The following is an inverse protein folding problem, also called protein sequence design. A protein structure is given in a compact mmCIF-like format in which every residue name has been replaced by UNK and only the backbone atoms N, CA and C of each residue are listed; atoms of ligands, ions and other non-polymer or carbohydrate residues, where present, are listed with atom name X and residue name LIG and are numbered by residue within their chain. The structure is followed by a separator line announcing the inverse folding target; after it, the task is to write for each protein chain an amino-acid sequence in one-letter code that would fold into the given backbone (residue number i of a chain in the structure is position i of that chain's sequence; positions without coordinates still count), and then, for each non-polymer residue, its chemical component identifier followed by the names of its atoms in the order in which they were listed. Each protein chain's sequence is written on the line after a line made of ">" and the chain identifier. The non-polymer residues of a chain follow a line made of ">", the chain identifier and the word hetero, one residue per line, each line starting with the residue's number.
data_IF_657009544180
#
_entry.id   IF_657009544180
#
_cell.length_a   1.000
_cell.length_b   1.000
_cell.length_c   1.000
_cell.angle_alpha   90.00
_cell.angle_beta   90.00
_cell.angle_gamma   90.00
#
_symmetry.space_group_name_H-M   'P 1'
#
loop_
_entity.id
_entity.type
_entity.pdbx_description
1 polymer ?
#
# COMPACT_ATOMS: atom_id res chain seq x y z
N UNK A 1 -2.79 51.66 34.75
CA UNK A 1 -2.89 50.45 35.15
C UNK A 1 -4.09 49.46 35.11
N UNK A 2 -4.83 50.02 34.50
CA UNK A 2 -6.35 49.37 33.31
C UNK A 2 -6.10 49.14 31.90
N UNK A 3 -5.26 49.71 31.41
CA UNK A 3 -4.65 49.70 29.78
C UNK A 3 -3.63 47.96 29.63
N UNK A 4 -2.86 47.81 30.50
CA UNK A 4 -2.12 46.76 29.99
C UNK A 4 -2.82 45.34 30.58
N UNK A 5 -3.61 45.00 31.74
CA UNK A 5 -4.27 44.08 31.97
C UNK A 5 -5.37 43.54 30.58
N UNK A 6 -5.90 44.92 29.57
CA UNK A 6 -6.76 44.80 28.39
C UNK A 6 -5.73 43.95 27.26
N UNK A 7 -4.68 44.63 27.20
CA UNK A 7 -3.94 44.10 26.04
C UNK A 7 -3.29 42.51 26.22
N UNK A 8 -2.98 41.83 27.79
CA UNK A 8 -2.74 40.92 28.11
C UNK A 8 -3.65 39.93 27.71
N UNK A 9 -5.28 40.37 28.39
CA UNK A 9 -6.17 39.22 27.88
C UNK A 9 -6.65 39.48 26.77
N UNK A 10 -6.79 39.99 25.51
CA UNK A 10 -6.44 40.13 24.36
C UNK A 10 -5.17 38.99 23.40
N UNK A 11 -4.16 38.83 23.96
CA UNK A 11 -2.54 38.09 23.44
C UNK A 11 -3.01 36.78 24.04
N UNK A 12 -3.80 36.45 25.20
CA UNK A 12 -4.23 34.87 25.75
C UNK A 12 -5.68 34.55 25.09
N UNK A 13 -6.06 35.74 25.07
CA UNK A 13 -7.06 34.63 24.00
C UNK A 13 -6.90 34.33 22.37
N UNK A 14 -5.93 35.37 21.99
CA UNK A 14 -5.50 35.13 20.60
C UNK A 14 -4.87 33.44 20.49
N UNK A 15 -3.42 33.31 21.56
CA UNK A 15 -2.95 32.48 21.54
C UNK A 15 -3.91 30.87 21.93
N UNK A 16 -4.89 30.96 22.68
CA UNK A 16 -5.93 29.69 23.11
C UNK A 16 -6.46 29.42 21.82
N UNK A 17 -6.76 30.97 20.57
CA UNK A 17 -7.27 30.81 19.61
C UNK A 17 -6.71 29.67 18.44
N UNK A 18 -5.10 30.61 18.44
CA UNK A 18 -4.06 29.49 17.53
C UNK A 18 -4.54 27.82 17.56
N UNK A 19 -4.18 27.96 19.42
CA UNK A 19 -3.85 26.52 19.13
C UNK A 19 -5.06 25.74 19.29
N UNK A 20 -6.52 26.63 19.52
CA UNK A 20 -7.36 25.05 19.14
C UNK A 20 -7.49 25.43 16.89
N UNK A 21 -7.66 25.59 16.96
CA UNK A 21 -7.37 25.91 15.08
C UNK A 21 -6.39 24.90 14.79
N UNK A 22 -5.19 25.17 15.00
CA UNK A 22 -4.20 24.16 14.95
C UNK A 22 -4.65 22.59 15.40
N UNK A 23 -5.20 22.36 16.33
CA UNK A 23 -5.48 21.32 17.04
C UNK A 23 -7.00 20.73 15.83
N UNK A 24 -7.98 21.99 15.10
CA UNK A 24 -9.16 21.83 14.76
C UNK A 24 -8.30 21.19 13.32
N UNK A 25 -7.03 22.16 12.65
CA UNK A 25 -6.88 21.74 11.33
C UNK A 25 -6.36 20.22 11.49
N UNK A 26 -5.43 19.78 12.81
CA UNK A 26 -4.80 18.25 12.87
C UNK A 26 -6.23 17.28 12.84
N UNK A 27 -7.06 17.52 13.55
CA UNK A 27 -8.33 16.70 13.37
C UNK A 27 -8.92 16.57 12.15
N UNK A 28 -8.97 17.50 11.22
CA UNK A 28 -9.29 17.85 10.12
C UNK A 28 -8.47 16.42 9.54
N UNK A 29 -7.53 16.76 9.22
CA UNK A 29 -6.23 15.99 8.27
C UNK A 29 -6.16 15.09 8.82
N UNK A 30 -6.47 14.36 10.16
CA UNK A 30 -6.52 12.73 10.53
C UNK A 30 -7.47 12.47 9.60
N UNK A 31 -9.43 12.82 9.97
CA UNK A 31 -10.09 12.91 9.93
C UNK A 31 -9.99 12.00 8.16
N UNK A 32 -9.51 13.21 7.53
CA UNK A 32 -9.65 12.67 6.31
C UNK A 32 -8.43 11.87 5.86
N UNK A 33 -7.48 11.39 5.94
CA UNK A 33 -6.70 10.64 6.00
C UNK A 33 -7.41 8.98 6.76
N UNK A 34 -7.50 8.64 7.68
CA UNK A 34 -8.91 7.91 7.99
C UNK A 34 -9.60 7.03 6.75
N UNK A 35 -10.12 8.17 6.21
CA UNK A 35 -11.50 7.95 5.07
C UNK A 35 -10.94 7.56 3.94
N UNK A 36 -9.69 8.25 3.73
CA UNK A 36 -8.75 7.63 2.04
C UNK A 36 -8.34 6.32 2.52
N UNK A 37 -7.82 5.86 3.73
CA UNK A 37 -7.12 4.26 4.73
C UNK A 37 -8.54 3.64 4.29
N UNK A 38 -9.39 3.75 4.44
CA UNK A 38 -10.49 3.06 4.68
C UNK A 38 -10.89 3.05 3.46
N UNK A 39 -11.22 3.87 2.71
CA UNK A 39 -11.84 3.47 1.10
C UNK A 39 -10.99 2.54 0.44
N UNK A 40 -9.40 3.00 0.56
CA UNK A 40 -8.20 2.03 -0.05
C UNK A 40 -8.56 0.82 0.54
N UNK A 41 -8.55 -0.06 1.75
CA UNK A 41 -8.77 -0.91 2.03
C UNK A 41 -9.94 -2.01 1.56
N UNK A 42 -10.78 -1.15 1.28
CA UNK A 42 -12.05 -1.88 0.69
C UNK A 42 -11.54 -2.10 -0.33
N UNK A 43 -11.39 -0.98 -0.89
CA UNK A 43 -10.94 -1.22 -2.92
C UNK A 43 -9.97 -2.37 -2.71
N UNK A 44 -8.72 -2.59 -2.49
CA UNK A 44 -7.91 -3.85 -2.04
C UNK A 44 -9.07 -5.09 -1.89
N UNK A 45 -9.69 -5.13 -0.95
CA UNK A 45 -10.42 -6.13 -0.60
C UNK A 45 -11.71 -6.69 -1.80
N UNK A 46 -12.01 -5.64 -2.32
CA UNK A 46 -12.54 -5.80 -3.23
C UNK A 46 -12.01 -6.70 -4.81
N UNK A 47 -10.75 -5.95 -4.74
CA UNK A 47 -10.02 -6.51 -6.02
C UNK A 47 -9.37 -7.54 -5.89
N UNK A 48 -9.07 -8.10 -4.73
CA UNK A 48 -8.71 -8.89 -4.42
C UNK A 48 -9.78 -10.32 -4.67
N UNK A 49 -11.11 -10.12 -4.01
CA UNK A 49 -12.34 -10.92 -4.35
C UNK A 49 -12.47 -11.33 -5.59
N UNK A 50 -12.39 -10.03 -6.88
CA UNK A 50 -12.41 -9.99 -7.95
C UNK A 50 -11.39 -11.29 -8.83
N UNK A 51 -10.21 -11.00 -8.17
CA UNK A 51 -8.99 -11.49 -8.84
C UNK A 51 -9.11 -13.17 -7.97
N UNK A 52 -9.33 -13.59 -7.10
CA UNK A 52 -9.99 -14.71 -6.60
C UNK A 52 -10.96 -14.97 -7.57
N UNK A 53 -11.89 -14.94 -7.54
CA UNK A 53 -13.12 -15.29 -8.45
C UNK A 53 -13.06 -15.60 -9.96
N UNK A 54 -12.15 -14.50 -10.67
CA UNK A 54 -11.85 -15.06 -12.18
C UNK A 54 -10.93 -16.06 -12.29
N UNK A 55 -10.26 -16.78 -11.09
CA UNK A 55 -9.03 -17.22 -11.05
C UNK A 55 -9.78 -18.81 -10.50
N UNK A 56 -11.02 -18.69 -9.55
CA UNK A 56 -11.78 -19.95 -9.97
C UNK A 56 -12.81 -20.24 -10.88
N UNK A 57 -13.28 -19.44 -11.44
CA UNK A 57 -14.07 -19.29 -12.83
C UNK A 57 -13.19 -20.40 -13.76
N UNK A 58 -11.76 -19.59 -14.09
CA UNK A 58 -11.01 -20.87 -15.21
C UNK A 58 -10.08 -22.01 -14.65
N UNK A 59 -10.01 -21.99 -13.25
CA UNK A 59 -9.73 -23.48 -12.74
C UNK A 59 -10.92 -24.35 -12.91
N UNK A 60 -12.29 -23.96 -12.13
CA UNK A 60 -12.96 -24.63 -12.07
C UNK A 60 -14.13 -25.47 -13.29
N UNK A 61 -13.83 -24.77 -14.59
CA UNK A 61 -15.06 -24.87 -15.38
C UNK A 61 -14.12 -24.75 -17.37
N UNK A 62 -14.37 -25.05 -18.04
CA UNK A 62 -13.93 -24.61 -19.35
C UNK A 62 -13.78 -22.94 -19.64
N UNK A 63 -13.93 -22.10 -18.88
CA UNK A 63 -13.74 -20.40 -18.78
C UNK A 63 -12.79 -20.20 -19.29
N UNK A 64 -12.46 -20.21 -20.88
CA UNK A 64 -10.83 -19.72 -21.16
C UNK A 64 -10.65 -18.19 -20.64
N UNK A 65 -9.99 -17.54 -21.33
CA UNK A 65 -9.31 -16.52 -20.84
C UNK A 65 -10.83 -15.08 -21.35
N UNK A 66 -11.38 -15.33 -21.63
CA UNK A 66 -12.51 -14.55 -22.77
C UNK A 66 -13.80 -14.59 -21.11
N UNK A 67 -13.62 -14.71 -20.19
CA UNK A 67 -14.43 -14.56 -19.16
C UNK A 67 -14.19 -13.53 -18.59
N UNK A 68 -13.31 -12.96 -18.56
CA UNK A 68 -12.43 -11.57 -18.35
C UNK A 68 -13.08 -10.31 -18.91
N UNK A 69 -13.35 -11.10 -20.10
CA UNK A 69 -13.83 -9.59 -20.86
C UNK A 69 -15.61 -9.78 -20.61
N UNK A 70 -16.05 -10.35 -20.53
CA UNK A 70 -17.37 -10.89 -20.47
C UNK A 70 -18.03 -10.19 -19.11
N UNK A 71 -16.85 -10.73 -17.61
CA UNK A 71 -16.87 -9.61 -16.43
C UNK A 71 -16.69 -8.34 -16.61
N UNK A 72 -16.00 -8.25 -17.54
CA UNK A 72 -15.93 -6.66 -17.35
C UNK A 72 -16.81 -6.05 -18.29
N UNK A 73 -17.49 -6.20 -19.36
CA UNK A 73 -18.62 -5.94 -20.00
C UNK A 73 -19.79 -6.12 -19.29
N UNK A 74 -19.85 -6.83 -18.26
CA UNK A 74 -21.29 -7.12 -17.52
C UNK A 74 -21.29 -6.04 -16.51
N UNK A 75 -19.76 -5.57 -15.40
CA UNK A 75 -19.60 -5.16 -14.82
C UNK A 75 -19.87 -3.44 -15.25
N UNK A 76 -19.17 -3.22 -16.44
CA UNK A 76 -19.29 -1.92 -17.11
C UNK A 76 -20.77 -1.11 -17.22
N UNK A 77 -21.53 -2.46 -17.95
CA UNK A 77 -23.06 -2.54 -17.84
C UNK A 77 -24.14 -1.71 -16.91
N UNK A 78 -23.37 -2.83 -15.75
CA UNK A 78 -24.17 -2.42 -14.38
C UNK A 78 -23.71 -1.16 -13.62
N UNK A 79 -22.69 -1.21 -13.85
CA UNK A 79 -21.78 0.61 -13.00
C UNK A 79 -21.63 1.21 -14.05
N UNK A 80 -21.91 2.15 -14.79
CA UNK A 80 -21.42 3.06 -15.76
C UNK A 80 -20.43 3.83 -15.77
N UNK A 81 -21.11 4.71 -14.68
CA UNK A 81 -20.54 6.05 -13.52
C UNK A 81 -19.26 5.19 -13.07
N UNK A 82 -18.76 4.12 -12.96
CA UNK A 82 -17.60 3.33 -11.56
C UNK A 82 -16.02 3.24 -12.95
N UNK A 83 -15.34 3.31 -12.00
CA UNK A 83 -14.23 3.20 -13.08
C UNK A 83 -13.47 1.79 -11.90
N UNK A 84 -12.66 1.78 -12.49
CA UNK A 84 -11.49 0.36 -12.26
C UNK A 84 -12.69 -0.94 -12.75
N UNK A 85 -13.44 -0.93 -13.80
CA UNK A 85 -13.92 -2.32 -13.88
C UNK A 85 -13.29 -2.29 -15.93
N UNK A 86 -12.73 -2.25 -16.35
CA UNK A 86 -11.76 -2.25 -17.51
C UNK A 86 -11.12 -3.38 -17.26
N UNK A 87 -11.52 -4.68 -18.56
CA UNK A 87 -10.45 -5.51 -19.01
C UNK A 87 -9.13 -5.93 -18.35
N UNK A 88 -8.58 -4.58 -18.94
CA UNK A 88 -7.05 -4.70 -17.98
C UNK A 88 -7.27 -4.87 -16.85
N UNK A 89 -8.07 -4.13 -16.09
CA UNK A 89 -7.78 -4.21 -14.35
C UNK A 89 -8.43 -5.32 -13.64
N UNK A 90 -8.97 -5.89 -14.37
CA UNK A 90 -9.90 -7.07 -13.77
C UNK A 90 -8.18 -7.98 -13.74
N UNK A 91 -7.50 -8.20 -15.16
CA UNK A 91 -6.86 -8.73 -15.00
C UNK A 91 -5.43 -8.49 -14.24
N UNK A 92 -5.31 -7.24 -13.74
CA UNK A 92 -4.26 -6.61 -13.11
C UNK A 92 -5.05 -7.52 -11.56
N UNK A 93 -6.55 -7.24 -11.05
CA UNK A 93 -7.10 -8.51 -9.87
C UNK A 93 -6.68 -9.58 -9.88
N UNK A 94 -6.97 -10.45 -10.97
CA UNK A 94 -5.98 -11.95 -11.09
C UNK A 94 -4.70 -11.72 -10.64
N UNK A 95 -4.15 -11.04 -11.45
CA UNK A 95 -2.49 -10.98 -11.15
C UNK A 95 -1.89 -10.69 -9.73
N UNK A 96 -2.70 -9.74 -8.86
CA UNK A 96 -2.57 -9.31 -8.02
C UNK A 96 -3.34 -10.57 -7.18
N UNK A 97 -4.38 -11.22 -7.08
CA UNK A 97 -4.47 -11.89 -5.72
C UNK A 97 -3.69 -13.45 -6.68
N UNK A 98 -2.96 -14.13 -7.98
CA UNK A 98 -1.83 -15.02 -7.65
C UNK A 98 -0.75 -14.39 -6.90
N UNK A 99 -0.29 -12.92 -7.06
CA UNK A 99 0.57 -12.85 -6.33
C UNK A 99 1.15 -12.79 -4.90
N UNK A 100 -0.59 -12.55 -4.44
CA UNK A 100 -0.62 -12.62 -2.65
C UNK A 100 -1.17 -13.50 -2.49
N UNK A 101 -1.71 -14.56 -2.69
CA UNK A 101 -2.58 -15.43 -2.10
C UNK A 101 -2.20 -16.77 -1.20
N UNK A 102 -0.73 -17.31 -1.76
CA UNK A 102 0.46 -18.06 -0.59
C UNK A 102 0.86 -17.43 0.08
N UNK A 103 0.56 -15.87 0.99
CA UNK A 103 1.43 -14.92 1.58
C UNK A 103 0.21 -14.30 2.75
N UNK A 104 -0.22 -15.16 3.69
CA UNK A 104 -1.67 -14.21 3.72
C UNK A 104 -1.07 -13.09 5.16
N UNK A 105 0.31 -13.18 5.46
CA UNK A 105 0.89 -12.34 6.44
C UNK A 105 1.25 -10.44 5.55
N UNK A 106 0.85 -10.83 3.80
CA UNK A 106 0.73 -9.74 3.27
C UNK A 106 -0.37 -9.01 2.93
N UNK A 107 -1.64 -9.68 3.00
CA UNK A 107 -2.87 -9.47 2.75
C UNK A 107 -3.46 -8.05 3.60
N UNK A 108 -2.78 -7.67 4.93
CA UNK A 108 -3.19 -6.73 5.39
C UNK A 108 -2.32 -5.55 4.78
N UNK A 109 -0.77 -5.81 4.59
CA UNK A 109 0.24 -4.88 4.25
C UNK A 109 0.05 -4.34 2.77
N UNK A 110 -0.90 -4.92 1.79
CA UNK A 110 -0.93 -4.80 0.68
C UNK A 110 -2.24 -4.00 0.91
N UNK A 111 -2.78 -3.70 1.45
CA UNK A 111 -4.12 -2.80 1.59
C UNK A 111 -4.12 -1.52 2.19
N UNK A 112 -2.70 -1.23 3.09
CA UNK A 112 -2.28 0.12 3.51
C UNK A 112 -1.64 0.82 2.25
N UNK A 113 -1.72 0.19 1.55
CA UNK A 113 -0.75 1.13 -0.05
C UNK A 113 -2.27 1.46 -0.78
N UNK A 114 -1.63 1.96 -2.03
CA UNK A 114 -2.74 2.55 -2.92
C UNK A 114 -2.50 1.58 -4.13
N UNK A 115 -4.03 1.15 -4.54
CA UNK A 115 -3.78 0.19 -5.87
C UNK A 115 -2.72 0.32 -7.03
N UNK A 116 -2.61 1.48 -7.50
CA UNK A 116 -1.30 1.99 -8.22
C UNK A 116 -0.27 1.67 -7.43
N UNK A 117 0.20 1.64 -6.49
CA UNK A 117 1.24 1.51 -5.69
C UNK A 117 1.35 -0.56 -5.79
N UNK A 118 0.88 -1.46 -5.56
CA UNK A 118 0.35 -2.28 -5.54
C UNK A 118 0.36 -2.68 -7.12
N UNK A 119 0.29 -2.15 -8.18
CA UNK A 119 0.58 -2.31 -9.36
C UNK A 119 2.27 -2.42 -10.30
N UNK A 120 2.62 -1.20 -9.13
CA UNK A 120 4.40 -0.83 -9.69
C UNK A 120 4.71 -1.80 -9.14
N UNK A 121 4.30 -2.87 -7.63
CA UNK A 121 4.99 -3.68 -7.15
C UNK A 121 5.07 -4.82 -7.80
N UNK A 122 3.93 -5.18 -8.43
CA UNK A 122 3.59 -6.31 -9.14
C UNK A 122 4.31 -6.43 -10.52
N UNK A 123 4.69 -5.27 -11.49
CA UNK A 123 5.10 -5.12 -12.58
C UNK A 123 6.25 -4.54 -12.27
N UNK A 124 7.30 -4.42 -11.55
CA UNK A 124 8.49 -3.97 -11.29
C UNK A 124 9.60 -4.42 -10.31
N UNK A 125 8.73 -5.38 -9.25
CA UNK A 125 9.67 -6.32 -8.47
C UNK A 125 9.24 -7.80 -8.92
N UNK A 126 10.48 -8.45 -8.40
CA UNK A 126 10.99 -10.15 -9.03
C UNK A 126 10.45 -11.10 -7.76
N UNK A 127 10.72 -10.49 -6.29
CA UNK A 127 9.94 -11.85 -5.30
C UNK A 127 9.51 -10.97 -4.25
N UNK A 128 8.86 -11.88 -3.78
CA UNK A 128 8.24 -12.04 -2.66
C UNK A 128 9.02 -10.70 -1.15
N UNK A 129 10.12 -11.24 -1.32
CA UNK A 129 10.71 -9.97 -0.20
C UNK A 129 10.49 -9.09 -0.60
N UNK A 130 11.12 -8.28 -2.06
CA UNK A 130 11.50 -7.57 -2.79
C UNK A 130 10.15 -6.82 -2.46
N UNK A 131 8.82 -7.35 -2.68
CA UNK A 131 7.57 -7.08 -2.64
C UNK A 131 7.49 -6.43 -1.32
N UNK A 132 6.98 -7.37 -0.55
CA UNK A 132 7.68 -7.29 1.48
C UNK A 132 8.16 -5.87 1.65
N UNK A 133 9.45 -5.91 1.21
CA UNK A 133 9.92 -4.59 2.02
C UNK A 133 9.61 -3.59 1.34
N UNK A 134 10.07 -3.28 -0.37
CA UNK A 134 9.41 -1.99 -1.08
C UNK A 134 7.16 -1.65 -0.16
N UNK A 135 7.10 -2.78 0.45
CA UNK A 135 5.58 -1.86 0.71
C UNK A 135 5.86 -1.39 2.19
N UNK A 136 6.95 -2.17 2.78
CA UNK A 136 7.10 -1.75 4.55
C UNK A 136 7.62 -0.16 4.23
N UNK A 137 8.65 0.00 3.08
CA UNK A 137 9.49 1.22 3.05
C UNK A 137 8.11 2.23 2.53
N UNK A 138 7.31 1.85 1.58
CA UNK A 138 6.30 3.05 1.28
C UNK A 138 5.02 3.79 2.66
N UNK A 139 4.72 2.15 3.11
CA UNK A 139 4.15 2.81 4.44
C UNK A 139 5.00 3.99 5.45
N UNK A 140 6.29 3.36 5.47
CA UNK A 140 7.33 4.40 7.12
C UNK A 140 7.65 5.24 5.83
N UNK A 141 7.65 5.75 4.77
CA UNK A 141 8.38 6.76 4.44
C UNK A 141 6.98 7.32 3.44
N UNK A 142 6.06 6.90 3.43
CA UNK A 142 4.89 7.59 2.68
C UNK A 142 5.14 8.08 1.23
N UNK A 143 6.13 7.02 0.71
CA UNK A 143 5.90 7.21 -0.72
C UNK A 143 4.95 7.39 -1.59
N UNK A 144 4.78 8.62 -1.90
CA UNK A 144 4.27 8.46 -3.56
C UNK A 144 4.01 7.43 -4.89
N UNK A 145 3.80 6.79 -5.31
CA UNK A 145 3.61 6.07 -6.53
C UNK A 145 5.12 6.81 -7.59
N UNK A 146 5.47 7.81 -7.79
CA UNK A 146 6.37 8.41 -8.30
C UNK A 146 7.76 7.77 -7.32
N UNK A 147 7.54 8.23 -6.33
CA UNK A 147 8.93 8.21 -5.45
C UNK A 147 8.65 6.67 -5.12
N UNK A 148 8.14 5.46 -4.75
CA UNK A 148 8.27 4.27 -4.91
C UNK A 148 8.90 3.85 -5.97
N UNK A 149 8.25 4.00 -7.27
CA UNK A 149 9.14 3.72 -9.12
C UNK A 149 10.43 4.24 -8.84
N UNK A 150 10.72 5.60 -8.45
CA UNK A 150 12.12 5.84 -8.69
C UNK A 150 12.91 4.98 -7.85
N UNK A 151 12.48 4.53 -6.57
CA UNK A 151 13.56 3.45 -5.41
C UNK A 151 13.52 2.13 -6.11
N UNK A 152 13.10 1.60 -6.76
CA UNK A 152 12.66 0.66 -7.74
C UNK A 152 13.63 1.01 -8.68
N UNK A 153 13.46 1.70 -9.61
CA UNK A 153 14.44 2.20 -10.40
C UNK A 153 16.18 2.31 -9.90
N UNK A 154 16.15 2.69 -8.77
CA UNK A 154 17.57 2.58 -8.33
C UNK A 154 17.83 1.47 -7.34
N UNK A 155 17.29 0.10 -7.64
CA UNK A 155 17.58 -1.03 -7.07
C UNK A 155 18.02 -0.82 -5.80
N UNK A 156 17.21 -0.09 -4.64
CA UNK A 156 17.13 0.49 -3.26
C UNK A 156 16.88 -0.73 -2.23
N UNK A 157 16.37 -1.85 -2.76
CA UNK A 157 16.47 -3.09 -2.12
C UNK A 157 17.35 -3.94 -1.99
N UNK A 158 18.20 -3.83 -3.32
CA UNK A 158 19.49 -4.95 -3.50
C UNK A 158 20.77 -3.99 -2.74
N UNK A 159 20.47 -2.56 -2.71
CA UNK A 159 21.81 -1.89 -2.01
C UNK A 159 21.32 -1.85 -0.55
N UNK A 160 19.73 -2.03 0.28
CA UNK A 160 19.51 -1.92 1.38
C UNK A 160 20.00 -3.24 2.04
N UNK A 161 20.11 -4.20 1.22
CA UNK A 161 20.56 -5.60 1.70
C UNK A 161 22.10 -5.72 1.90
N UNK A 162 22.74 -5.08 0.54
CA UNK A 162 24.02 -5.33 0.70
C UNK A 162 24.88 -4.24 1.79
N UNK A 163 24.15 -3.50 2.11
CA UNK A 163 24.69 -2.47 3.36
C UNK A 163 23.90 -3.51 4.79
N UNK A 164 23.38 -4.44 4.80
CA UNK A 164 22.99 -5.19 5.72
C UNK A 164 23.75 -6.67 6.16
N UNK A 165 24.48 -6.51 5.33
CA UNK A 165 25.06 -8.39 4.99
C UNK A 165 26.61 -8.40 5.64
N UNK A 166 26.87 -6.96 6.18
CA UNK A 166 28.26 -7.36 7.35
C UNK A 166 27.60 -8.43 8.44
N UNK A 167 26.27 -8.29 8.96
CA UNK A 167 26.16 -8.71 10.22
C UNK A 167 25.56 -10.04 10.03
N UNK A 168 24.63 -10.22 8.50
CA UNK A 168 24.04 -11.81 8.72
C UNK A 168 25.38 -12.70 7.87
N UNK A 169 26.55 -12.01 7.28
CA UNK A 169 27.49 -13.34 7.08
C UNK A 169 28.38 -13.55 8.41
N UNK A 170 28.74 -12.97 9.44
CA UNK A 170 29.49 -13.05 10.61
C UNK A 170 28.59 -13.86 10.92
N UNK A 171 27.11 -13.61 11.42
CA UNK A 171 26.58 -14.70 11.83
C UNK A 171 26.23 -16.33 11.55
N UNK A 172 26.20 -16.46 10.11
CA UNK A 172 26.49 -17.29 9.47
C UNK A 172 28.09 -18.00 9.79
N UNK A 173 28.76 -17.45 9.32
CA UNK A 173 30.06 -18.08 9.32
C UNK A 173 30.20 -18.85 10.93
N UNK A 174 30.11 -17.89 12.50
CA UNK A 174 30.17 -18.42 13.11
C UNK A 174 29.06 -19.82 13.78
N UNK A 175 28.36 -20.27 13.10
CA UNK A 175 27.19 -20.94 12.98
C UNK A 175 27.93 -22.45 12.16
N UNK A 176 28.87 -22.33 11.38
CA UNK A 176 29.16 -23.18 10.60
C UNK A 176 30.52 -24.06 10.72
N UNK A 177 31.08 -23.44 11.89
CA UNK A 177 32.24 -24.03 12.92
C UNK A 177 31.86 -25.38 13.66
N UNK A 178 32.61 -26.44 12.99
CA UNK A 178 32.42 -27.47 13.69
C UNK A 178 32.83 -27.49 15.06
N UNK A 179 32.43 -27.68 16.27
CA UNK A 179 33.00 -28.07 17.30
C UNK A 179 34.00 -29.35 17.50
N UNK A 180 35.27 -28.55 16.84
CA UNK A 180 36.50 -29.60 17.17
C UNK A 180 36.41 -29.92 18.65
N UNK A 181 36.22 -30.82 19.42
CA UNK A 181 36.86 -31.62 20.35
C UNK A 181 38.46 -31.38 21.05
#
# INVERSE_FOLDING_TARGET
>A
MSKEKGIDISRKQQQVYEKSLSSIIKKVEESKHKAITTVNKLLIELYWYIGKTITELQERSKWGDGVVERLSQDLRMKYPNQSGFSSRNLWDCKRFYLAYRNFPKLRPVVAEIHWTNNLVLLNYTKSIEEKEFYIKMAIKERWSKRELRRQIDSAYYERFMLSQKPDKLMKMEQSKLPVSA
#
